data_IF_553728616598
#
_entry.id   IF_553728616598
#
_cell.length_a   1.000
_cell.length_b   1.000
_cell.length_c   1.000
_cell.angle_alpha   90.00
_cell.angle_beta   90.00
_cell.angle_gamma   90.00
#
_symmetry.space_group_name_H-M   'P 1'
#
loop_
_entity.id
_entity.type
_entity.pdbx_description
1 polymer ?
#
# COMPACT_ATOMS: atom_id res chain seq x y z
N UNK A 1 -7.52 -28.47 17.60
CA UNK A 1 -8.32 -27.09 17.36
C UNK A 1 -7.98 -25.85 18.53
N UNK A 2 -6.70 -24.88 18.13
CA UNK A 2 -6.44 -24.68 19.49
C UNK A 2 -7.07 -23.05 19.53
N UNK A 3 -7.99 -22.58 20.42
CA UNK A 3 -8.01 -21.02 20.13
C UNK A 3 -6.82 -20.34 20.68
N UNK A 4 -6.88 -18.97 20.53
CA UNK A 4 -5.85 -18.22 20.58
C UNK A 4 -5.63 -18.20 22.43
N UNK A 5 -6.56 -18.83 23.38
CA UNK A 5 -6.32 -19.15 24.28
C UNK A 5 -5.25 -20.29 24.98
N UNK A 6 -4.96 -21.00 23.88
CA UNK A 6 -3.85 -22.45 23.91
C UNK A 6 -2.43 -21.85 23.39
N UNK A 7 -2.06 -20.87 23.24
CA UNK A 7 -0.74 -20.42 23.21
C UNK A 7 -0.30 -19.78 24.69
N UNK A 8 0.58 -20.56 25.40
CA UNK A 8 0.80 -19.97 26.80
C UNK A 8 2.17 -18.70 26.17
N UNK A 9 1.05 -17.68 26.39
CA UNK A 9 2.25 -16.02 26.35
C UNK A 9 1.85 -15.06 27.56
N UNK A 10 2.93 -14.24 27.80
CA UNK A 10 2.83 -13.38 29.09
C UNK A 10 1.48 -12.05 28.26
N UNK A 11 1.34 -11.78 29.83
CA UNK A 11 -0.01 -10.70 29.54
C UNK A 11 0.71 -9.48 28.59
N UNK A 12 1.87 -8.90 28.44
CA UNK A 12 2.26 -7.64 27.85
C UNK A 12 1.60 -8.19 26.28
N UNK A 13 1.78 -9.42 25.82
CA UNK A 13 1.81 -9.88 24.46
C UNK A 13 0.68 -10.09 24.24
N UNK A 14 -0.29 -10.96 25.00
CA UNK A 14 -1.49 -10.75 25.11
C UNK A 14 -2.18 -9.75 24.57
N UNK A 15 -2.25 -8.78 25.65
CA UNK A 15 -2.34 -7.04 25.58
C UNK A 15 -2.36 -6.76 23.96
N UNK A 16 -1.05 -6.87 23.54
CA UNK A 16 -0.58 -6.17 22.43
C UNK A 16 -1.13 -6.83 21.37
N UNK A 17 -1.65 -8.52 21.35
CA UNK A 17 -2.09 -8.97 20.19
C UNK A 17 -3.52 -8.57 20.06
N UNK A 18 -4.19 -8.55 21.35
CA UNK A 18 -5.75 -8.44 21.16
C UNK A 18 -5.68 -6.75 20.87
N UNK A 19 -5.01 -5.42 21.25
CA UNK A 19 -5.18 -4.34 20.76
C UNK A 19 -5.06 -4.40 19.13
N UNK A 20 -3.76 -5.10 18.05
CA UNK A 20 -3.88 -5.25 17.10
C UNK A 20 -4.84 -6.11 16.32
N UNK A 21 -5.24 -6.70 17.09
CA UNK A 21 -6.95 -7.65 16.40
C UNK A 21 -5.82 -8.89 15.48
N UNK A 22 -4.99 -9.42 16.91
CA UNK A 22 -4.70 -11.01 16.52
C UNK A 22 -5.86 -11.77 16.12
N UNK A 23 -5.94 -12.40 14.94
CA UNK A 23 -6.78 -13.60 14.79
C UNK A 23 -5.81 -14.87 14.79
N UNK A 24 -6.80 -15.86 16.19
CA UNK A 24 -5.92 -17.17 16.20
C UNK A 24 -6.39 -17.86 15.69
N UNK A 25 -7.85 -17.93 15.05
CA UNK A 25 -7.85 -19.18 14.20
C UNK A 25 -7.19 -19.09 12.60
N UNK A 26 -7.56 -18.05 12.03
CA UNK A 26 -6.32 -17.55 11.06
C UNK A 26 -4.83 -17.97 11.28
N UNK A 27 -4.07 -17.68 12.31
CA UNK A 27 -3.02 -18.11 12.97
C UNK A 27 -2.93 -19.79 12.87
N UNK A 28 -3.71 -20.22 13.42
CA UNK A 28 -3.25 -21.57 13.59
C UNK A 28 -4.00 -22.19 12.38
N UNK A 29 -4.69 -21.46 11.38
CA UNK A 29 -4.75 -22.32 10.47
C UNK A 29 -3.86 -22.40 9.14
N UNK A 30 -3.40 -21.18 9.11
CA UNK A 30 -1.76 -21.13 8.94
C UNK A 30 -0.59 -21.68 9.20
N UNK A 31 -1.01 -21.92 10.49
CA UNK A 31 0.72 -23.00 11.27
C UNK A 31 0.50 -23.93 10.82
N UNK A 32 -0.94 -24.41 10.89
CA UNK A 32 -1.06 -26.23 10.07
C UNK A 32 -1.34 -26.30 8.47
N UNK A 33 -1.01 -25.19 7.79
CA UNK A 33 -0.59 -25.36 6.21
C UNK A 33 1.09 -25.68 6.22
N UNK A 34 1.32 -24.75 7.49
CA UNK A 34 2.82 -24.76 7.00
C UNK A 34 3.44 -26.10 7.96
N UNK A 35 2.71 -26.48 8.74
CA UNK A 35 3.37 -28.14 9.10
C UNK A 35 2.80 -29.20 7.98
N UNK A 36 2.17 -29.08 7.18
CA UNK A 36 1.83 -29.70 6.39
C UNK A 36 2.88 -29.57 4.55
N UNK A 37 3.71 -28.81 4.94
CA UNK A 37 4.32 -28.22 4.15
C UNK A 37 3.66 -27.27 2.55
N UNK A 38 2.31 -26.87 2.70
CA UNK A 38 1.66 -26.50 2.21
C UNK A 38 2.06 -24.79 2.02
N UNK A 39 3.45 -24.45 2.54
CA UNK A 39 3.73 -22.99 2.88
C UNK A 39 5.05 -23.34 1.77
N UNK A 40 5.52 -23.69 1.54
CA UNK A 40 6.86 -23.35 0.52
C UNK A 40 6.37 -22.10 -0.52
N UNK A 41 7.76 -21.78 -1.04
CA UNK A 41 7.59 -20.52 -2.32
C UNK A 41 6.75 -21.24 -3.27
N UNK A 42 7.21 -22.24 -3.80
CA UNK A 42 6.23 -22.66 -4.74
C UNK A 42 4.91 -22.85 -4.80
N UNK A 43 4.21 -22.98 -3.53
CA UNK A 43 2.88 -22.73 -3.20
C UNK A 43 2.59 -20.94 -3.00
N UNK A 44 3.40 -20.27 -3.19
CA UNK A 44 2.75 -18.80 -3.91
C UNK A 44 2.87 -18.25 -5.53
N UNK A 45 2.94 -19.34 -6.48
CA UNK A 45 2.77 -19.09 -7.51
C UNK A 45 1.76 -19.64 -7.86
N UNK A 46 1.08 -18.66 -9.28
CA UNK A 46 0.21 -18.89 -9.77
C UNK A 46 0.43 -20.21 -10.62
N UNK A 47 -0.78 -20.87 -10.81
CA UNK A 47 -0.91 -22.67 -11.19
C UNK A 47 -1.64 -22.77 -13.03
N UNK A 48 -2.45 -21.55 -13.07
CA UNK A 48 -3.30 -20.37 -13.86
C UNK A 48 -2.41 -20.16 -15.03
N UNK A 49 -2.76 -20.08 -16.08
CA UNK A 49 -1.89 -19.27 -17.44
C UNK A 49 -1.71 -18.07 -17.19
N UNK A 50 -0.60 -17.37 -17.20
CA UNK A 50 -0.21 -16.14 -17.34
C UNK A 50 -0.10 -15.62 -18.65
N UNK A 51 -0.24 -14.28 -18.83
CA UNK A 51 -0.22 -13.74 -20.01
C UNK A 51 0.44 -12.23 -19.75
N UNK A 52 1.40 -11.81 -20.49
CA UNK A 52 1.48 -10.19 -20.34
C UNK A 52 0.25 -9.84 -21.20
N UNK A 53 0.15 -8.11 -20.55
CA UNK A 53 -1.36 -7.33 -20.50
C UNK A 53 -1.30 -7.04 -22.36
N UNK A 54 -1.95 -6.89 -22.44
CA UNK A 54 -2.75 -6.88 -23.97
C UNK A 54 -2.48 -5.22 -24.24
N UNK A 55 -3.00 -5.36 -25.43
CA UNK A 55 -2.94 -3.61 -26.21
C UNK A 55 -4.32 -2.99 -25.95
N UNK A 56 -3.98 -2.03 -24.65
CA UNK A 56 -5.29 -0.97 -24.38
C UNK A 56 -5.83 -1.84 -23.14
N UNK A 57 -5.00 -2.41 -22.34
CA UNK A 57 -4.79 -2.71 -20.73
C UNK A 57 -3.81 -1.90 -20.10
N UNK A 58 -3.31 -1.17 -20.66
CA UNK A 58 -2.21 -0.06 -19.69
C UNK A 58 -2.44 1.18 -20.43
N UNK A 59 -3.36 2.12 -20.06
CA UNK A 59 -3.63 3.34 -21.02
C UNK A 59 -2.62 4.58 -20.17
N UNK A 60 -1.75 5.29 -21.02
CA UNK A 60 -0.80 5.80 -20.84
C UNK A 60 -1.88 7.57 -19.97
N UNK A 61 -1.18 8.04 -19.01
CA UNK A 61 -1.78 9.20 -18.26
C UNK A 61 -1.54 10.25 -19.83
N UNK A 62 -2.62 10.97 -20.09
CA UNK A 62 -2.21 12.10 -21.48
C UNK A 62 -1.42 12.75 -21.07
N UNK A 63 -0.39 13.65 -21.39
CA UNK A 63 0.76 14.56 -21.54
C UNK A 63 0.34 15.54 -20.74
N UNK A 64 1.26 16.34 -19.71
CA UNK A 64 0.73 17.50 -19.41
C UNK A 64 1.26 18.94 -20.02
N UNK A 65 -0.26 19.36 -19.74
CA UNK A 65 -0.29 20.47 -20.52
C UNK A 65 -1.43 20.48 -22.05
N UNK A 66 -1.89 18.94 -22.10
CA UNK A 66 -2.54 18.31 -23.06
C UNK A 66 -4.14 18.78 -22.64
N UNK A 67 -5.01 18.87 -23.59
CA UNK A 67 -6.29 19.87 -23.39
C UNK A 67 -7.06 18.38 -22.65
N UNK A 68 -6.47 17.38 -23.00
CA UNK A 68 -7.40 15.66 -22.29
C UNK A 68 -6.72 15.65 -20.87
N UNK A 69 -5.09 15.88 -20.60
CA UNK A 69 -4.83 16.11 -19.25
C UNK A 69 -5.76 17.20 -18.53
N UNK A 70 -6.15 18.46 -19.13
CA UNK A 70 -6.51 19.57 -18.81
C UNK A 70 -8.16 18.92 -17.86
N UNK A 71 -8.73 18.37 -19.22
CA UNK A 71 -10.02 17.56 -18.62
C UNK A 71 -10.14 16.40 -17.74
N UNK A 72 -9.15 16.23 -17.84
CA UNK A 72 -9.08 14.68 -16.90
C UNK A 72 -8.78 15.86 -15.34
N UNK A 73 -8.08 16.68 -15.28
CA UNK A 73 -7.53 17.53 -14.01
C UNK A 73 -8.95 18.32 -13.36
N UNK A 74 -9.47 18.76 -14.56
CA UNK A 74 -10.94 19.49 -13.90
C UNK A 74 -12.04 18.47 -13.79
N UNK A 75 -12.23 17.40 -14.34
CA UNK A 75 -12.95 16.10 -13.50
C UNK A 75 -12.52 15.88 -11.82
N UNK A 76 -11.30 15.66 -11.88
CA UNK A 76 -10.72 15.30 -10.14
C UNK A 76 -10.87 16.56 -9.41
N UNK A 77 -10.49 17.73 -9.82
CA UNK A 77 -11.00 18.79 -8.94
C UNK A 77 -11.90 18.82 -8.64
N UNK A 78 -13.32 18.46 -9.62
CA UNK A 78 -14.50 18.86 -9.12
C UNK A 78 -14.90 17.70 -7.86
N UNK A 79 -14.54 16.58 -8.32
CA UNK A 79 -14.57 15.14 -7.30
C UNK A 79 -14.01 15.83 -5.72
N UNK A 80 -13.02 16.30 -6.04
CA UNK A 80 -11.78 16.89 -4.31
C UNK A 80 -13.23 17.85 -3.93
N UNK A 81 -13.28 19.27 -4.67
CA UNK A 81 -14.05 20.49 -4.36
C UNK A 81 -15.27 19.77 -3.73
N UNK A 82 -15.81 18.58 -4.51
CA UNK A 82 -17.26 18.00 -3.66
C UNK A 82 -17.02 17.25 -2.16
N UNK A 83 -15.72 17.22 -1.63
CA UNK A 83 -15.47 16.35 -0.77
C UNK A 83 -15.37 14.85 -0.85
N UNK A 84 -15.52 14.46 -2.27
CA UNK A 84 -15.58 13.17 -2.58
C UNK A 84 -14.68 12.26 -2.47
N UNK A 85 -13.04 12.95 -2.30
CA UNK A 85 -11.44 12.73 -2.42
C UNK A 85 -10.73 12.32 -0.75
N UNK A 86 -10.30 11.44 -0.49
CA UNK A 86 -9.76 11.06 1.19
C UNK A 86 -8.13 10.67 0.26
N UNK A 87 -7.09 9.95 1.21
CA UNK A 87 -5.82 9.53 0.45
C UNK A 87 -5.74 8.92 1.75
N UNK A 88 -4.94 7.15 1.11
CA UNK A 88 -4.43 6.23 2.68
C UNK A 88 -3.03 6.57 2.14
N UNK A 89 -2.38 6.80 3.25
CA UNK A 89 -0.52 6.39 3.15
C UNK A 89 -0.63 5.10 3.91
N UNK A 90 0.56 4.21 3.29
CA UNK A 90 0.56 2.76 3.95
C UNK A 90 2.06 3.29 5.14
N UNK A 91 2.36 3.58 6.13
CA UNK A 91 3.12 3.78 6.98
C UNK A 91 3.41 3.06 8.15
N UNK A 92 3.10 1.58 7.80
CA UNK A 92 3.25 0.74 8.87
C UNK A 92 4.80 0.23 8.92
N UNK A 93 5.64 0.22 7.71
CA UNK A 93 7.02 -0.19 8.11
C UNK A 93 7.86 0.35 8.78
N UNK A 94 8.63 -0.57 8.90
CA UNK A 94 9.96 0.53 10.28
C UNK A 94 11.27 0.31 9.08
N UNK A 95 12.04 1.33 9.33
CA UNK A 95 13.06 1.28 8.51
C UNK A 95 14.52 0.68 8.94
N UNK A 96 13.90 -0.72 9.22
CA UNK A 96 15.09 -1.52 9.50
C UNK A 96 16.78 -0.90 8.93
N UNK A 97 16.87 -0.76 7.56
CA UNK A 97 18.24 0.16 7.11
C UNK A 97 18.70 1.29 6.94
N UNK A 98 18.05 2.33 8.48
CA UNK A 98 17.83 3.33 8.68
C UNK A 98 18.41 3.41 10.34
N UNK A 99 18.50 2.48 10.59
CA UNK A 99 18.41 2.35 12.45
C UNK A 99 17.38 1.55 13.44
N UNK A 100 16.32 1.15 12.29
CA UNK A 100 15.45 0.78 12.97
C UNK A 100 14.40 1.69 13.38
N UNK A 101 14.44 2.94 12.86
CA UNK A 101 13.37 4.07 12.83
C UNK A 101 11.75 3.86 12.08
N UNK A 102 10.72 4.71 12.57
CA UNK A 102 9.62 4.26 11.92
C UNK A 102 10.05 5.43 10.70
N UNK A 103 9.77 4.51 9.39
CA UNK A 103 9.94 5.32 7.97
C UNK A 103 9.31 6.51 7.91
N UNK A 104 7.93 6.25 8.33
CA UNK A 104 7.38 8.34 8.26
C UNK A 104 8.24 8.98 8.78
N UNK A 105 8.73 9.17 9.83
CA UNK A 105 9.55 10.19 10.86
C UNK A 105 11.06 10.04 9.76
N UNK A 106 11.32 9.44 9.03
CA UNK A 106 12.87 9.80 8.74
C UNK A 106 12.86 11.46 7.98
N UNK A 107 13.46 12.42 8.31
CA UNK A 107 13.89 13.23 7.03
C UNK A 107 14.55 12.61 5.90
N UNK A 108 13.23 13.34 4.93
CA UNK A 108 13.51 13.02 3.58
C UNK A 108 14.42 14.18 2.70
N UNK A 109 13.59 15.17 2.88
CA UNK A 109 13.92 16.23 2.12
C UNK A 109 13.68 17.76 2.81
N UNK A 110 14.55 18.78 3.19
CA UNK A 110 14.85 19.95 3.82
C UNK A 110 14.17 20.24 5.08
N UNK A 111 14.61 19.45 5.96
CA UNK A 111 14.31 18.74 7.36
C UNK A 111 12.80 17.97 7.46
N UNK A 112 11.73 17.81 6.09
CA UNK A 112 10.48 17.23 6.22
C UNK A 112 10.70 15.76 6.32
N UNK A 113 9.80 14.94 7.17
CA UNK A 113 9.33 13.53 7.03
C UNK A 113 9.06 13.28 5.94
N UNK A 114 9.03 12.14 5.64
CA UNK A 114 8.38 11.72 4.51
C UNK A 114 6.88 11.77 4.76
N UNK A 115 6.31 11.20 5.71
CA UNK A 115 4.81 11.41 6.06
C UNK A 115 4.45 12.86 6.08
N UNK A 116 5.45 14.49 7.03
CA UNK A 116 4.54 15.45 6.74
C UNK A 116 4.79 15.69 5.28
N UNK A 117 5.57 15.33 4.73
CA UNK A 117 5.75 15.80 2.59
C UNK A 117 4.22 14.66 2.12
N UNK A 118 3.93 14.03 2.44
CA UNK A 118 2.65 13.23 2.30
C UNK A 118 1.27 13.98 2.43
N UNK A 119 1.14 14.64 3.42
CA UNK A 119 -0.06 15.18 4.17
C UNK A 119 0.14 16.50 3.72
N UNK A 120 1.27 17.27 3.83
CA UNK A 120 1.68 18.73 2.75
C UNK A 120 1.02 19.06 1.43
N UNK A 121 1.17 17.74 1.08
CA UNK A 121 0.56 17.82 -0.64
C UNK A 121 -1.05 17.74 -0.80
N UNK A 122 -1.86 16.81 0.48
CA UNK A 122 -3.18 16.51 0.12
C UNK A 122 -3.37 17.81 0.77
N UNK A 123 -3.12 18.62 2.26
CA UNK A 123 -3.26 19.85 2.84
C UNK A 123 -3.57 20.94 1.79
N UNK A 124 -2.59 21.18 0.97
CA UNK A 124 -2.21 22.52 -0.18
C UNK A 124 -3.52 21.95 -1.08
N UNK A 125 -3.79 20.94 -1.55
CA UNK A 125 -4.77 20.55 -2.01
C UNK A 125 -6.38 21.40 -1.74
N UNK A 126 -6.58 20.91 -0.18
CA UNK A 126 -7.43 20.86 0.48
C UNK A 126 -8.11 22.52 0.26
N UNK A 127 -6.75 23.30 0.84
CA UNK A 127 -6.86 24.69 0.75
C UNK A 127 -7.06 25.30 -0.51
N UNK A 128 -6.19 24.80 -1.60
CA UNK A 128 -6.61 25.86 -3.04
C UNK A 128 -7.90 25.22 -3.65
N UNK A 129 -8.27 24.32 -3.39
CA UNK A 129 -9.77 23.99 -3.60
C UNK A 129 -11.01 24.20 -2.72
N UNK A 130 -10.85 24.50 -1.38
CA UNK A 130 -11.20 25.73 -0.77
C UNK A 130 -12.37 23.74 0.11
N UNK A 131 -11.73 22.87 0.39
CA UNK A 131 -12.63 21.81 0.37
C UNK A 131 -11.73 20.94 1.55
N UNK A 132 -12.51 19.63 1.38
CA UNK A 132 -11.98 18.99 2.57
C UNK A 132 -11.71 17.61 2.32
N UNK A 133 -10.12 17.26 2.24
CA UNK A 133 -9.91 16.59 1.72
C UNK A 133 -9.40 15.47 3.02
N UNK A 134 -10.09 14.15 3.64
CA UNK A 134 -9.27 13.83 4.95
C UNK A 134 -8.52 12.61 4.19
N UNK A 135 -7.65 12.32 5.40
CA UNK A 135 -6.01 11.59 5.01
C UNK A 135 -6.29 10.67 5.97
N UNK A 136 -5.33 8.83 5.95
CA UNK A 136 -5.51 8.05 6.53
C UNK A 136 -4.30 7.59 6.64
N UNK A 137 -3.91 7.13 7.97
CA UNK A 137 -2.26 6.61 7.93
C UNK A 137 -2.97 4.97 8.20
N UNK A 138 -1.95 4.69 7.50
CA UNK A 138 -2.07 2.83 8.21
C UNK A 138 -0.81 2.51 8.67
N UNK A 139 -0.94 2.06 9.48
CA UNK A 139 0.12 1.76 10.48
C UNK A 139 0.25 0.41 11.36
N UNK A 140 1.35 -0.01 11.90
CA UNK A 140 1.67 -1.10 12.61
C UNK A 140 2.06 -1.12 13.99
N UNK A 141 1.75 -2.22 14.84
CA UNK A 141 1.67 -2.45 16.12
C UNK A 141 3.65 -1.26 16.35
N UNK A 142 3.94 -1.05 15.32
CA UNK A 142 5.49 -0.75 15.55
C UNK A 142 5.65 0.76 15.05
N UNK A 143 4.40 1.08 14.57
CA UNK A 143 5.19 2.22 14.02
C UNK A 143 3.63 3.47 14.46
N UNK A 144 2.17 2.66 14.75
CA UNK A 144 1.70 3.37 15.57
C UNK A 144 1.39 4.55 16.18
N UNK A 145 2.25 4.63 17.20
CA UNK A 145 2.46 5.61 18.11
C UNK A 145 3.55 7.04 17.54
N UNK A 146 3.93 6.88 17.10
CA UNK A 146 4.95 7.76 16.12
C UNK A 146 4.36 8.68 14.89
N UNK A 147 3.51 7.72 14.09
CA UNK A 147 2.69 8.04 13.27
C UNK A 147 1.28 8.65 13.57
N UNK A 148 0.82 8.37 14.38
CA UNK A 148 -0.67 9.11 15.40
C UNK A 148 0.17 10.44 15.84
N UNK A 149 1.58 10.71 16.39
CA UNK A 149 1.95 11.77 16.91
C UNK A 149 2.22 12.78 15.32
N UNK A 150 3.09 12.30 14.51
CA UNK A 150 2.88 13.00 13.73
C UNK A 150 1.77 13.66 12.71
N UNK A 151 0.94 12.77 12.60
CA UNK A 151 0.10 13.08 11.86
C UNK A 151 -0.95 14.15 12.84
N UNK A 152 -1.00 14.32 14.39
CA UNK A 152 -2.03 14.57 14.86
C UNK A 152 -1.49 16.32 14.79
N UNK A 153 -0.36 16.20 14.70
CA UNK A 153 0.29 17.74 14.70
C UNK A 153 0.30 18.48 13.38
N UNK A 154 0.00 17.60 12.06
CA UNK A 154 -0.49 18.21 10.99
C UNK A 154 -1.74 18.20 10.42
N UNK A 155 -2.84 17.69 11.53
CA UNK A 155 -4.61 17.73 11.17
C UNK A 155 -4.73 19.14 10.98
N UNK A 156 -5.48 19.49 10.13
CA UNK A 156 -6.12 20.57 10.26
C UNK A 156 -7.79 20.53 9.95
N UNK A 157 -9.00 21.12 10.48
CA UNK A 157 -9.88 21.24 10.08
C UNK A 157 -10.47 20.87 8.54
N UNK A 158 -9.69 20.96 7.70
CA UNK A 158 -9.49 21.23 5.69
C UNK A 158 -9.16 20.01 5.33
N UNK A 159 -7.63 19.12 6.33
CA UNK A 159 -7.12 18.09 6.28
C UNK A 159 -6.73 17.01 7.67
N UNK A 160 -8.21 16.43 7.26
CA UNK A 160 -8.21 16.21 9.01
C UNK A 160 -7.12 14.82 9.05
N UNK A 161 -6.48 14.69 9.83
CA UNK A 161 -5.51 13.24 9.55
C UNK A 161 -6.27 12.17 10.46
N UNK A 162 -6.77 11.24 10.74
CA UNK A 162 -6.89 9.59 11.10
C UNK A 162 -6.28 8.43 11.12
N UNK A 163 -5.42 8.46 12.20
CA UNK A 163 -4.44 7.11 12.01
C UNK A 163 -5.18 6.04 12.29
N UNK A 164 -4.96 4.16 11.75
CA UNK A 164 -5.53 3.47 11.84
C UNK A 164 -4.66 2.07 11.90
N UNK A 165 -4.29 1.35 12.33
CA UNK A 165 -3.79 0.43 12.80
C UNK A 165 -3.76 -1.52 11.97
N UNK A 166 -2.75 -1.31 11.26
CA UNK A 166 -3.21 -2.87 10.23
C UNK A 166 -3.05 -3.92 11.37
N UNK A 167 -3.43 -4.87 11.10
CA UNK A 167 -3.24 -6.36 12.27
C UNK A 167 -2.02 -6.33 12.49
N UNK A 168 -1.93 -7.93 13.42
CA UNK A 168 -0.76 -8.65 14.10
C UNK A 168 -0.84 -9.52 13.91
N UNK A 169 0.37 -10.40 14.00
CA UNK A 169 0.58 -11.88 13.66
C UNK A 169 2.05 -12.29 14.14
N UNK A 170 1.87 -13.81 14.53
CA UNK A 170 3.53 -13.79 15.49
C UNK A 170 3.94 -14.73 13.93
N UNK A 171 5.46 -14.42 14.46
CA UNK A 171 6.41 -15.63 13.72
C UNK A 171 6.69 -17.28 13.83
N UNK A 172 7.02 -17.70 13.11
CA UNK A 172 6.89 -19.07 13.17
C UNK A 172 8.15 -19.46 12.87
N UNK A 173 8.60 -20.28 13.63
CA UNK A 173 9.91 -21.09 12.84
C UNK A 173 9.67 -22.18 11.78
N UNK A 174 10.53 -22.43 10.82
CA UNK A 174 10.19 -23.41 9.32
C UNK A 174 9.42 -24.82 10.06
N UNK A 175 9.61 -25.08 10.98
CA UNK A 175 9.15 -26.32 11.86
C UNK A 175 7.50 -26.25 12.23
N UNK A 176 7.22 -24.97 12.43
CA UNK A 176 5.78 -23.86 12.77
C UNK A 176 5.63 -23.92 14.62
N UNK A 177 7.05 -23.72 14.93
CA UNK A 177 7.14 -23.90 16.40
C UNK A 177 7.33 -21.77 16.40
N UNK A 178 6.49 -21.48 17.29
CA UNK A 178 6.27 -19.84 17.47
C UNK A 178 8.12 -19.28 17.19
N UNK A 179 8.39 -18.65 16.86
CA UNK A 179 9.66 -17.87 16.36
C UNK A 179 10.03 -16.72 18.21
N UNK A 180 11.09 -17.18 18.88
CA UNK A 180 10.89 -16.59 20.13
C UNK A 180 12.72 -15.88 19.64
N UNK A 181 12.71 -15.04 20.08
CA UNK A 181 14.17 -14.40 20.53
C UNK A 181 15.14 -15.09 21.27
N UNK A 182 16.32 -14.21 21.86
CA UNK A 182 17.22 -15.05 22.61
C UNK A 182 16.86 -15.39 24.29
N UNK A 183 15.98 -14.22 24.56
CA UNK A 183 15.13 -14.33 26.07
C UNK A 183 13.67 -15.23 26.39
N UNK A 184 13.48 -15.44 24.81
CA UNK A 184 12.16 -16.75 24.96
C UNK A 184 11.25 -15.28 24.63
N UNK A 185 11.23 -14.59 24.04
CA UNK A 185 10.09 -13.60 24.02
C UNK A 185 9.42 -13.59 22.27
N UNK A 186 8.12 -14.07 22.08
CA UNK A 186 7.75 -14.05 20.73
C UNK A 186 8.01 -12.79 19.92
N UNK A 187 8.12 -13.23 18.69
CA UNK A 187 8.26 -12.21 17.62
C UNK A 187 7.05 -11.64 16.90
N UNK A 188 6.43 -10.75 17.14
CA UNK A 188 4.96 -10.18 16.60
C UNK A 188 5.77 -9.50 15.10
N UNK A 189 4.63 -9.49 13.74
CA UNK A 189 4.78 -9.16 13.03
C UNK A 189 3.87 -8.61 12.29
N UNK A 190 3.56 -7.37 11.11
CA UNK A 190 2.39 -6.76 10.75
C UNK A 190 2.14 -7.83 9.41
N UNK A 191 0.88 -8.33 9.09
CA UNK A 191 0.66 -9.28 8.10
C UNK A 191 0.91 -8.21 6.57
N UNK A 192 1.31 -7.17 6.14
CA UNK A 192 1.24 -6.79 5.23
C UNK A 192 0.04 -5.59 4.77
N UNK A 193 0.18 -4.85 3.30
CA UNK A 193 -0.58 -3.94 2.92
C UNK A 193 -2.04 -4.70 2.88
N UNK A 194 -1.99 -5.86 2.34
CA UNK A 194 -3.44 -6.55 2.19
C UNK A 194 -4.47 -6.00 3.22
N UNK A 195 -4.24 -6.02 4.46
CA UNK A 195 -5.18 -5.43 5.51
C UNK A 195 -5.81 -4.25 5.52
N UNK A 196 -5.52 -3.57 4.11
CA UNK A 196 -6.14 -2.01 3.94
C UNK A 196 -7.41 -2.00 4.32
N UNK A 197 -8.19 -2.79 3.19
CA UNK A 197 -10.08 -2.85 3.71
C UNK A 197 -10.74 -3.09 4.91
N UNK A 198 -10.04 -4.44 5.44
CA UNK A 198 -10.38 -4.85 6.94
C UNK A 198 -9.91 -4.22 7.98
N UNK A 199 -8.46 -3.29 8.00
CA UNK A 199 -8.25 -2.37 8.92
C UNK A 199 -8.84 -1.24 8.98
N UNK A 200 -9.38 -0.68 8.10
CA UNK A 200 -9.77 0.63 7.45
C UNK A 200 -11.59 0.49 7.99
N UNK A 201 -11.69 -0.56 7.86
CA UNK A 201 -13.29 -0.72 7.98
C UNK A 201 -13.14 -1.01 9.93
N UNK A 202 -12.50 -2.16 10.40
CA UNK A 202 -12.61 -2.23 11.48
C UNK A 202 -12.15 -1.25 12.25
N UNK A 203 -11.78 0.17 11.72
CA UNK A 203 -11.46 1.14 12.93
C UNK A 203 -12.46 2.15 12.37
N UNK A 204 -13.46 2.25 11.78
CA UNK A 204 -14.80 2.94 11.76
C UNK A 204 -14.71 4.29 10.57
N UNK A 205 -13.03 4.39 10.19
CA UNK A 205 -12.80 5.28 9.12
C UNK A 205 -13.21 4.88 7.98
N UNK A 206 -13.49 4.02 6.96
CA UNK A 206 -14.49 3.91 5.66
C UNK A 206 -15.41 3.98 6.21
N UNK A 207 -16.31 3.62 7.37
CA UNK A 207 -17.82 4.27 7.54
C UNK A 207 -17.63 5.74 7.30
N UNK A 208 -17.07 6.40 8.47
CA UNK A 208 -17.36 7.82 8.78
C UNK A 208 -16.97 8.15 7.38
N UNK A 209 -16.05 8.35 6.38
CA UNK A 209 -15.98 8.96 5.39
C UNK A 209 -16.72 9.06 3.94
N UNK A 210 -17.58 7.32 3.99
CA UNK A 210 -18.70 7.38 3.27
C UNK A 210 -19.63 8.05 3.47
N UNK A 211 -20.26 8.06 5.09
CA UNK A 211 -21.29 9.13 5.48
C UNK A 211 -21.10 10.22 5.28
N UNK A 212 -19.50 10.79 5.35
CA UNK A 212 -19.44 12.40 4.62
C UNK A 212 -19.31 12.67 3.69
N UNK A 213 -19.93 11.54 2.51
CA UNK A 213 -19.93 11.81 1.05
C UNK A 213 -18.57 11.38 0.57
N UNK A 214 -18.00 10.64 0.97
CA UNK A 214 -16.35 10.41 0.60
C UNK A 214 -16.30 9.10 -0.57
N UNK A 215 -16.32 9.19 -1.53
CA UNK A 215 -16.33 8.48 -2.90
C UNK A 215 -15.27 7.11 -3.09
N UNK A 216 -13.60 7.97 -3.22
CA UNK A 216 -12.34 7.73 -3.86
C UNK A 216 -11.58 8.00 -2.60
N UNK A 217 -10.40 6.64 -2.52
CA UNK A 217 -9.36 6.74 -1.94
C UNK A 217 -8.22 6.99 -2.80
N UNK A 218 -7.22 7.71 -2.78
CA UNK A 218 -5.89 7.79 -3.75
C UNK A 218 -4.84 7.28 -2.29
N UNK A 219 -4.27 5.42 -2.38
CA UNK A 219 -3.92 5.37 -1.66
C UNK A 219 -2.00 5.10 -1.79
N UNK A 220 -0.92 5.14 -1.01
CA UNK A 220 0.59 5.16 -1.56
C UNK A 220 1.09 4.81 -0.71
N UNK A 221 2.60 4.18 -0.85
CA UNK A 221 3.36 4.23 0.32
C UNK A 221 4.00 5.46 0.90
N UNK A 222 4.44 5.73 1.82
CA UNK A 222 4.94 6.55 2.61
C UNK A 222 6.16 7.58 2.02
N UNK A 223 7.17 5.97 1.42
CA UNK A 223 8.28 6.35 1.11
C UNK A 223 8.46 6.88 -0.63
N UNK A 224 7.33 6.66 -1.58
CA UNK A 224 7.47 7.02 -2.52
C UNK A 224 6.80 8.44 -2.69
N UNK A 225 7.30 9.40 -2.51
CA UNK A 225 7.34 10.72 -2.74
C UNK A 225 6.84 11.21 -4.03
N UNK A 226 6.64 10.69 -5.42
CA UNK A 226 6.57 10.75 -6.17
C UNK A 226 4.96 10.42 -6.51
N UNK A 227 4.52 9.68 -5.75
CA UNK A 227 3.12 9.52 -5.58
C UNK A 227 2.34 10.54 -4.72
N UNK A 228 2.40 12.21 -5.69
CA UNK A 228 1.09 12.88 -4.62
C UNK A 228 -0.15 13.16 -5.91
N UNK A 229 -1.29 13.38 -4.74
CA UNK A 229 -2.47 13.55 -5.03
C UNK A 229 -2.93 14.31 -5.94
N UNK A 230 -2.86 13.59 -7.22
CA UNK A 230 -3.42 14.17 -8.76
C UNK A 230 -4.43 14.48 -9.39
N UNK A 231 -4.78 15.90 -9.22
CA UNK A 231 -6.52 15.42 -9.58
C UNK A 231 -6.60 14.68 -11.21
N UNK A 232 -5.69 14.74 -11.87
CA UNK A 232 -6.25 14.34 -13.44
C UNK A 232 -5.85 12.91 -13.03
N UNK A 233 -4.96 11.72 -12.37
CA UNK A 233 -5.39 10.72 -11.66
C UNK A 233 -6.87 10.04 -11.59
N UNK A 234 -7.39 11.14 -10.14
CA UNK A 234 -8.73 10.82 -9.75
C UNK A 234 -9.49 11.23 -11.15
N UNK A 235 -9.47 12.23 -11.99
CA UNK A 235 -9.93 12.10 -13.01
C UNK A 235 -10.11 10.95 -14.29
N UNK A 236 -9.16 10.10 -14.68
CA UNK A 236 -8.86 8.95 -15.53
C UNK A 236 -9.21 7.96 -14.72
N UNK A 237 -9.35 7.76 -13.65
CA UNK A 237 -10.00 6.28 -12.69
C UNK A 237 -11.63 7.14 -12.75
N UNK A 238 -12.65 7.66 -12.67
CA UNK A 238 -13.76 8.54 -12.83
C UNK A 238 -14.16 8.05 -14.41
N UNK A 239 -13.10 8.47 -15.13
CA UNK A 239 -13.23 7.99 -16.85
C UNK A 239 -13.68 6.71 -16.91
N UNK A 240 -12.56 5.79 -16.11
CA UNK A 240 -12.15 4.46 -16.59
C UNK A 240 -13.75 3.87 -15.56
N UNK A 241 -14.13 4.44 -14.61
CA UNK A 241 -15.57 3.66 -13.82
C UNK A 241 -16.40 4.24 -14.54
N UNK A 242 -16.55 5.16 -15.27
CA UNK A 242 -17.93 5.33 -16.45
C UNK A 242 -17.89 4.39 -18.05
N UNK A 243 -16.85 4.22 -18.01
CA UNK A 243 -16.68 3.29 -19.45
C UNK A 243 -16.60 1.98 -18.68
N UNK A 244 -16.18 1.28 -17.64
CA UNK A 244 -15.46 0.29 -17.63
C UNK A 244 -16.22 -0.97 -16.52
N UNK A 245 -16.87 0.31 -15.28
CA UNK A 245 -17.06 0.37 -13.76
C UNK A 245 -16.00 -0.34 -13.13
N UNK A 246 -14.53 0.22 -13.23
CA UNK A 246 -13.40 0.00 -12.68
C UNK A 246 -13.55 0.43 -11.22
N UNK A 247 -13.37 -0.16 -10.65
CA UNK A 247 -13.64 -0.05 -8.61
C UNK A 247 -12.07 0.34 -8.27
N UNK A 248 -11.36 0.37 -9.09
CA UNK A 248 -9.85 0.09 -8.33
C UNK A 248 -8.72 0.81 -9.95
N UNK A 249 -7.71 2.02 -9.60
CA UNK A 249 -7.07 2.20 -10.76
C UNK A 249 -5.63 2.11 -10.06
N UNK A 250 -4.81 1.26 -11.26
CA UNK A 250 -3.43 1.22 -10.30
C UNK A 250 -2.84 2.10 -11.27
N UNK A 251 -1.86 2.47 -10.53
CA UNK A 251 -0.63 3.41 -11.51
C UNK A 251 0.91 2.41 -11.67
N UNK A 252 0.98 2.72 -12.55
CA UNK A 252 2.15 1.48 -13.30
C UNK A 252 2.69 2.50 -14.06
N UNK A 253 4.59 2.12 -13.94
CA UNK A 253 5.24 3.26 -14.49
C UNK A 253 6.08 2.29 -15.45
N UNK A 254 7.12 2.68 -16.96
CA UNK A 254 7.31 1.95 -17.55
C UNK A 254 8.90 0.90 -16.99
N UNK A 255 9.18 -0.51 -16.92
CA UNK A 255 9.22 -0.94 -16.32
C UNK A 255 11.28 -1.05 -16.93
N UNK A 256 12.30 -0.44 -15.69
CA UNK A 256 13.23 -0.51 -16.16
C UNK A 256 14.65 -1.37 -15.31
N UNK A 257 15.92 -1.73 -16.27
CA UNK A 257 16.47 -2.68 -15.70
C UNK A 257 16.73 -3.30 -14.13
N UNK A 258 16.41 -3.86 -13.47
CA UNK A 258 16.67 -4.01 -12.14
C UNK A 258 15.63 -4.10 -11.62
N UNK A 259 14.53 -3.59 -11.76
CA UNK A 259 12.98 -3.75 -11.53
C UNK A 259 12.29 -4.73 -10.72
N UNK A 260 12.24 -4.97 -9.70
CA UNK A 260 11.93 -6.47 -8.91
C UNK A 260 10.69 -6.21 -8.41
N UNK A 261 9.25 -6.69 -8.38
CA UNK A 261 8.47 -6.70 -7.91
C UNK A 261 7.67 -6.40 -8.79
N UNK A 262 6.34 -6.41 -8.33
CA UNK A 262 4.88 -6.61 -8.97
C UNK A 262 5.09 -5.81 -10.38
N UNK A 263 3.88 -6.28 -11.00
CA UNK A 263 3.52 -6.38 -12.64
C UNK A 263 2.17 -6.32 -13.06
N UNK A 264 1.25 -5.50 -13.83
CA UNK A 264 -0.16 -5.81 -14.54
C UNK A 264 0.15 -7.27 -15.36
N UNK A 265 -0.49 -8.62 -14.81
CA UNK A 265 -0.77 -10.09 -15.84
C UNK A 265 -1.70 -9.95 -16.23
N UNK A 266 -2.19 -10.82 -17.09
CA UNK A 266 -3.21 -11.69 -17.32
C UNK A 266 -3.58 -13.13 -16.58
N UNK A 267 -3.89 -13.41 -15.51
CA UNK A 267 -4.62 -14.52 -14.91
C UNK A 267 -5.36 -15.28 -15.29
N UNK A 268 -5.42 -16.62 -16.13
CA UNK A 268 -6.75 -16.77 -16.67
C UNK A 268 -7.85 -15.91 -17.55
N UNK A 269 -7.00 -15.08 -18.00
CA UNK A 269 -7.71 -14.58 -18.78
C UNK A 269 -8.05 -12.89 -17.92
N UNK A 270 -7.65 -12.55 -16.61
CA UNK A 270 -8.30 -11.59 -15.91
C UNK A 270 -7.13 -10.82 -16.09
N UNK A 271 -7.34 -9.37 -16.05
CA UNK A 271 -5.96 -8.28 -15.91
C UNK A 271 -5.99 -8.14 -14.51
N UNK A 272 -4.96 -8.37 -13.53
CA UNK A 272 -4.33 -8.08 -12.31
C UNK A 272 -3.37 -8.04 -12.10
N UNK A 273 -2.65 -7.00 -11.04
CA UNK A 273 -1.34 -6.99 -10.40
C UNK A 273 -1.05 -8.46 -9.16
N UNK A 274 0.32 -8.71 -10.21
CA UNK A 274 0.91 -9.82 -9.81
C UNK A 274 2.44 -9.81 -9.34
N UNK A 275 2.76 -9.99 -8.37
CA UNK A 275 3.90 -9.64 -7.57
C UNK A 275 5.01 -10.54 -8.11
N UNK A 276 6.39 -10.32 -7.84
CA UNK A 276 7.26 -10.82 -8.74
C UNK A 276 7.36 -12.39 -8.31
N UNK A 277 7.58 -12.55 -6.97
CA UNK A 277 7.68 -14.00 -6.50
C UNK A 277 6.40 -14.83 -7.04
N UNK A 278 5.29 -14.34 -7.02
CA UNK A 278 4.25 -15.17 -7.53
C UNK A 278 4.26 -15.97 -9.33
N UNK A 279 5.19 -15.29 -10.22
CA UNK A 279 4.86 -15.47 -11.68
C UNK A 279 5.48 -17.34 -11.62
N UNK A 280 4.91 -17.61 -12.35
CA UNK A 280 5.12 -19.23 -12.64
C UNK A 280 7.01 -18.70 -12.94
N UNK A 281 7.98 -20.74 -12.64
CA UNK A 281 8.97 -20.52 -13.16
C UNK A 281 9.57 -20.33 -15.10
N UNK A 282 8.92 -20.43 -15.50
CA UNK A 282 8.76 -20.73 -16.84
C UNK A 282 7.81 -19.22 -17.24
N UNK A 283 7.82 -18.10 -16.65
CA UNK A 283 7.53 -16.91 -17.11
C UNK A 283 8.06 -15.95 -17.19
N UNK A 284 8.30 -15.21 -18.55
CA UNK A 284 9.38 -14.32 -18.53
C UNK A 284 8.50 -12.95 -18.33
N UNK A 285 8.93 -12.16 -17.33
CA UNK A 285 8.87 -11.16 -16.28
C UNK A 285 9.18 -10.08 -17.06
N UNK A 286 10.14 -9.82 -18.04
CA UNK A 286 10.40 -8.96 -18.96
C UNK A 286 9.99 -8.82 -20.03
N UNK A 287 8.80 -9.57 -20.43
CA UNK A 287 7.68 -9.34 -21.04
C UNK A 287 6.68 -8.57 -20.84
N UNK A 288 6.75 -7.84 -19.62
CA UNK A 288 6.03 -7.24 -19.30
C UNK A 288 6.58 -5.81 -19.05
N UNK A 289 6.37 -4.78 -20.50
CA UNK A 289 7.01 -3.32 -20.11
C UNK A 289 6.70 -2.20 -19.42
N UNK A 290 6.02 -2.56 -18.31
CA UNK A 290 5.60 -1.91 -17.00
C UNK A 290 5.88 -2.52 -15.69
N UNK A 291 5.27 -1.87 -14.30
CA UNK A 291 5.70 -1.87 -13.28
C UNK A 291 4.99 -1.18 -12.18
N UNK A 292 4.44 -2.18 -11.26
CA UNK A 292 3.57 -1.69 -10.35
C UNK A 292 4.31 -0.20 -9.25
N UNK A 293 3.33 0.38 -8.98
CA UNK A 293 3.99 1.77 -8.04
C UNK A 293 3.86 1.32 -6.83
N UNK A 294 2.43 0.34 -6.68
CA UNK A 294 1.94 0.05 -5.23
C UNK A 294 1.15 1.56 -5.00
N UNK A 295 0.67 2.32 -6.25
CA UNK A 295 -0.11 3.56 -5.81
C UNK A 295 -1.89 3.22 -6.71
N UNK A 296 -3.14 3.11 -5.91
CA UNK A 296 -4.36 2.72 -6.20
C UNK A 296 -5.14 4.40 -5.85
N UNK A 297 -6.46 4.32 -6.66
CA UNK A 297 -7.45 5.02 -6.47
C UNK A 297 -8.21 3.68 -6.32
N UNK A 298 -8.84 3.90 -5.33
CA UNK A 298 -9.76 2.98 -4.50
C UNK A 298 -11.37 3.30 -4.26
N UNK A 299 -12.11 2.86 -5.08
CA UNK A 299 -13.53 3.16 -4.51
C UNK A 299 -14.10 2.67 -2.99
N UNK A 300 -14.00 3.07 -2.24
CA UNK A 300 -15.06 3.32 -0.80
C UNK A 300 -15.55 2.35 -0.39
N UNK A 301 -16.78 2.14 -1.44
CA UNK A 301 -17.66 1.39 -1.37
C UNK A 301 -17.58 0.03 -1.76
N UNK A 302 -16.30 -0.12 -3.03
CA UNK A 302 -16.08 -1.49 -2.95
C UNK A 302 -15.71 -2.23 -2.29
N UNK A 303 -14.76 -1.38 -1.27
CA UNK A 303 -14.03 -1.97 0.12
C UNK A 303 -14.71 -2.23 1.04
N UNK A 304 -15.66 -2.12 0.81
CA UNK A 304 -16.78 -2.67 1.91
C UNK A 304 -17.53 -4.20 2.36
N UNK A 305 -16.17 -5.09 2.01
CA UNK A 305 -16.91 -5.86 2.35
C UNK A 305 -15.06 -7.30 2.41
N UNK A 306 -15.79 -8.65 3.15
CA UNK A 306 -14.16 -9.27 2.71
C UNK A 306 -13.68 -9.73 1.66
N UNK A 307 -12.37 -9.89 1.51
CA UNK A 307 -11.74 -10.32 0.08
C UNK A 307 -11.06 -11.44 0.47
N UNK A 308 -10.84 -12.95 -0.09
CA UNK A 308 -10.36 -14.05 0.51
C UNK A 308 -9.07 -13.60 -0.27
N UNK A 309 -8.37 -12.59 0.56
CA UNK A 309 -6.83 -12.81 -0.15
C UNK A 309 -5.91 -13.88 0.10
N UNK A 310 -4.96 -14.17 -0.83
CA UNK A 310 -4.04 -15.28 -0.75
C UNK A 310 -2.85 -15.30 0.38
N UNK A 311 -2.85 -16.04 1.63
CA UNK A 311 -1.84 -15.91 2.66
C UNK A 311 -0.38 -16.20 1.92
N UNK A 312 0.23 -15.11 1.83
CA UNK A 312 1.81 -15.82 1.21
C UNK A 312 2.49 -15.79 2.11
N UNK A 313 3.39 -16.97 2.61
CA UNK A 313 4.59 -17.18 3.22
C UNK A 313 5.60 -16.84 2.81
N UNK A 314 6.53 -15.77 3.59
CA UNK A 314 7.70 -14.81 3.38
C UNK A 314 8.99 -15.64 4.57
N UNK A 315 9.53 -15.99 3.88
CA UNK A 315 10.99 -16.63 4.91
C UNK A 315 11.32 -15.40 4.92
N UNK A 316 11.93 -14.80 6.37
CA UNK A 316 13.05 -13.99 6.34
C UNK A 316 14.07 -14.11 7.55
N UNK A 317 15.25 -13.41 7.38
CA UNK A 317 15.84 -13.71 8.65
C UNK A 317 15.82 -12.57 9.75
N UNK A 318 15.69 -13.31 10.50
CA UNK A 318 15.28 -12.34 12.07
C UNK A 318 16.49 -12.77 13.15
N UNK A 319 17.06 -11.78 13.74
CA UNK A 319 18.20 -11.79 14.73
C UNK A 319 19.03 -13.16 14.38
N UNK A 320 19.53 -13.04 12.56
CA UNK A 320 19.73 -14.12 12.31
C UNK A 320 19.80 -15.44 11.90
N UNK A 321 18.66 -15.75 12.24
CA UNK A 321 17.75 -16.89 12.00
C UNK A 321 16.57 -16.72 10.98
N UNK A 322 16.15 -18.72 10.64
CA UNK A 322 15.00 -18.01 9.74
C UNK A 322 14.09 -17.97 10.40
N UNK A 323 13.01 -17.44 9.90
CA UNK A 323 11.87 -17.00 10.25
C UNK A 323 10.38 -17.25 9.44
N UNK A 324 9.25 -17.46 9.42
CA UNK A 324 8.26 -17.57 8.76
C UNK A 324 7.31 -16.58 8.86
N UNK A 325 6.62 -15.47 7.89
CA UNK A 325 5.48 -14.92 8.17
C UNK A 325 4.66 -15.20 6.80
N UNK A 326 3.75 -14.76 7.47
CA UNK A 326 2.60 -14.68 6.42
C UNK A 326 1.74 -13.36 6.14
N UNK A 327 2.29 -12.68 4.47
CA UNK A 327 1.40 -11.61 4.17
C UNK A 327 0.45 -11.40 3.49
N UNK A 328 -0.13 -10.32 3.12
CA UNK A 328 -0.95 -10.54 2.24
C UNK A 328 -0.36 -9.02 1.85
N UNK A 329 -1.42 -9.13 0.11
CA UNK A 329 -1.05 -7.82 -0.72
C UNK A 329 -2.14 -7.44 -1.32
N UNK A 330 -2.57 -5.96 -0.59
CA UNK A 330 -3.60 -4.55 -1.33
C UNK A 330 -3.52 -5.12 -3.05
N UNK A 331 -2.21 -5.50 -3.71
CA UNK A 331 -2.37 -5.82 -5.22
C UNK A 331 -3.50 -6.71 -5.74
N UNK A 332 -3.73 -7.72 -4.74
CA UNK A 332 -4.55 -8.49 -5.30
C UNK A 332 -6.22 -7.98 -5.04
N UNK A 333 -6.48 -7.06 -5.08
CA UNK A 333 -7.67 -6.22 -4.77
C UNK A 333 -8.30 -6.32 -6.19
N UNK A 334 -7.28 -6.33 -7.39
CA UNK A 334 -7.09 -6.17 -8.60
C UNK A 334 -7.93 -7.06 -9.16
N UNK A 335 -7.13 -8.64 -8.23
CA UNK A 335 -8.29 -9.90 -9.16
C UNK A 335 -10.09 -10.27 -8.77
N UNK A 336 -10.24 -9.20 -8.09
CA UNK A 336 -11.72 -8.99 -7.14
C UNK A 336 -12.61 -7.95 -7.33
N UNK A 337 -11.97 -7.54 -8.32
CA UNK A 337 -12.45 -6.18 -8.17
C UNK A 337 -11.73 -5.57 -9.64
N UNK A 338 -12.81 -5.01 -10.92
CA UNK A 338 -13.19 -4.62 -11.88
C UNK A 338 -11.66 -2.90 -12.16
N UNK A 339 -10.83 -3.71 -12.81
CA UNK A 339 -9.77 -2.70 -12.39
C UNK A 339 -9.24 -1.93 -14.20
N UNK A 340 -8.50 -0.94 -13.56
CA UNK A 340 -7.80 -0.28 -14.89
C UNK A 340 -6.40 0.31 -14.64
N UNK A 341 -5.75 0.39 -15.27
CA UNK A 341 -4.22 0.39 -14.92
C UNK A 341 -3.78 1.94 -16.18
N UNK A 342 -3.25 2.87 -15.34
CA UNK A 342 -2.67 3.81 -16.05
C UNK A 342 -1.23 3.88 -15.64
N UNK A 343 -0.36 4.26 -17.01
CA UNK A 343 1.05 4.54 -17.22
C UNK A 343 1.26 5.97 -17.04
N UNK A 344 1.63 6.00 -15.89
CA UNK A 344 2.41 7.49 -15.73
C UNK A 344 3.96 7.51 -15.78
N UNK A 345 4.04 9.02 -15.48
CA UNK A 345 5.42 9.05 -15.93
C UNK A 345 6.14 8.71 -14.39
N UNK A 346 7.57 8.37 -14.29
CA UNK A 346 8.44 7.61 -13.38
C UNK A 346 9.17 8.95 -12.90
N UNK A 347 9.90 9.39 -13.10
CA UNK A 347 10.84 10.86 -13.25
C UNK A 347 10.62 11.80 -13.38
N UNK A 348 10.94 12.87 -13.61
CA UNK A 348 10.98 14.50 -14.00
C UNK A 348 9.77 15.01 -13.47
N UNK A 349 9.71 16.42 -14.02
CA UNK A 349 8.00 17.15 -13.18
C UNK A 349 7.56 16.73 -13.16
N UNK A 350 6.93 15.34 -14.20
CA UNK A 350 5.38 15.04 -13.72
C UNK A 350 5.53 13.75 -13.23
N UNK A 351 6.74 13.04 -12.50
CA UNK A 351 6.95 12.04 -12.39
C UNK A 351 6.04 11.72 -11.06
N UNK A 352 6.03 10.18 -10.89
CA UNK A 352 4.85 9.73 -10.15
C UNK A 352 5.58 8.57 -8.82
N UNK A 353 6.76 8.00 -9.51
CA UNK A 353 7.61 6.96 -8.48
C UNK A 353 8.89 7.53 -8.45
N UNK A 354 9.11 7.77 -7.04
CA UNK A 354 10.20 8.29 -6.33
C UNK A 354 10.13 7.18 -4.99
N UNK A 355 10.12 6.32 -4.86
CA UNK A 355 9.95 5.21 -4.06
C UNK A 355 11.89 5.55 -3.07
N UNK A 356 12.33 5.08 -1.86
CA UNK A 356 13.45 5.35 -0.93
C UNK A 356 13.67 4.11 -0.32
N UNK A 357 14.83 3.15 -0.61
CA UNK A 357 14.88 1.91 -0.01
C UNK A 357 16.04 1.79 1.19
N UNK A 358 16.81 3.03 0.72
CA UNK A 358 18.12 2.92 2.33
C UNK A 358 18.01 4.73 2.75
N UNK A 359 19.30 5.08 3.39
CA UNK A 359 19.86 6.38 3.54
C UNK A 359 20.79 6.84 2.10
N UNK A 360 21.94 5.55 1.49
CA UNK A 360 22.56 6.36 0.35
C UNK A 360 21.44 6.16 -0.78
N UNK A 361 20.92 5.74 -1.14
CA UNK A 361 19.61 5.97 -2.09
C UNK A 361 18.64 7.44 -1.75
N UNK A 362 18.27 7.73 -0.91
CA UNK A 362 17.73 8.41 -0.01
C UNK A 362 18.61 9.92 -0.65
N UNK A 363 19.70 9.82 -0.58
CA UNK A 363 20.69 10.72 -0.69
C UNK A 363 21.34 11.30 -1.79
N UNK A 364 21.14 10.13 -2.96
CA UNK A 364 21.71 10.21 -4.03
C UNK A 364 20.40 10.90 -4.96
N UNK A 365 19.09 10.79 -4.20
CA UNK A 365 18.08 11.23 -5.01
C UNK A 365 17.19 12.22 -4.52
N UNK A 366 17.76 12.95 -3.37
CA UNK A 366 17.19 13.76 -3.07
C UNK A 366 17.30 15.32 -3.64
N UNK A 367 18.20 15.32 -4.62
CA UNK A 367 17.75 16.46 -5.43
C UNK A 367 17.08 16.48 -6.16
N UNK A 368 16.92 15.22 -7.08
CA UNK A 368 15.82 15.02 -8.05
C UNK A 368 14.13 14.99 -7.49
N UNK A 369 14.05 14.14 -6.27
CA UNK A 369 12.97 14.18 -5.30
C UNK A 369 12.07 15.93 -4.93
N UNK A 370 13.54 16.59 -4.78
CA UNK A 370 13.15 18.13 -4.33
C UNK A 370 12.53 18.68 -5.46
N UNK A 371 13.19 18.61 -6.61
CA UNK A 371 12.88 19.11 -8.08
C UNK A 371 11.74 18.76 -8.45
N UNK A 372 10.73 17.55 -8.23
CA UNK A 372 9.70 16.82 -8.18
C UNK A 372 8.96 17.50 -7.60
N UNK A 373 8.94 17.65 -6.24
CA UNK A 373 8.03 18.25 -5.01
C UNK A 373 7.76 19.54 -5.72
N UNK A 374 8.69 20.09 -5.41
CA UNK A 374 8.52 21.75 -5.92
C UNK A 374 7.47 21.95 -7.22
N UNK A 375 8.14 21.14 -8.23
CA UNK A 375 7.29 21.09 -9.65
C UNK A 375 5.99 21.14 -9.77
N UNK A 376 5.51 20.03 -8.49
CA UNK A 376 3.83 19.46 -7.61
C UNK A 376 3.51 20.91 -7.11
N UNK A 377 4.48 21.79 -6.36
CA UNK A 377 4.16 22.90 -5.36
C UNK A 377 3.91 22.42 -3.64
N UNK A 378 4.68 20.76 -4.06
CA UNK A 378 4.39 20.19 -2.60
C UNK A 378 5.71 21.52 -1.61
N UNK A 379 6.58 21.56 -1.97
CA UNK A 379 7.65 22.27 -1.12
C UNK A 379 7.74 24.14 -2.27
#
# INVERSE_FOLDING_TARGET
>A
MSSPHDLELDAETTALLQRYGFDGETFASLRARLDRGEAGDDANRIEGAVRPPEDGDVRPLPELGSADRERLTEKGRAAMAAGKVGIVVLAGGMATRFGGVVKASVDAVDGQSFLALKLQDARRLAETLDATIPMFAMTSFATHDEVERLGAEMSTARAPVTTFAQFISLRLTSDGALFTDEDGAVSPYAPGHGDLPDALRRSGALKAFRESGGELLYMSNVDNLGATLDPAIIGAHLEANEASGAKITAEVVAKEPGDKGGAPARVDGDLQIVEAFRFPDDFDQDTIGVFNTNSFVLDAEALDRDFPLTWFAVRKKVDGREAVQFEHLVGQLTAFLPSAFVKVARSGADGRFQPVKDPAELEARRPEIRALLKARGVL
#
